data_IF_372348282197
#
_entry.id   IF_372348282197
#
_cell.length_a   1.000
_cell.length_b   1.000
_cell.length_c   1.000
_cell.angle_alpha   90.00
_cell.angle_beta   90.00
_cell.angle_gamma   90.00
#
_symmetry.space_group_name_H-M   'P 1'
#
loop_
_entity.id
_entity.type
_entity.pdbx_description
1 polymer ?
#
# COMPACT_ATOMS: atom_id res chain seq x y z
N UNK A 1 14.28 -13.76 -13.72
CA UNK A 1 14.62 -13.42 -14.89
C UNK A 1 15.60 -13.90 -15.65
N UNK A 2 15.84 -14.98 -16.80
CA UNK A 2 17.18 -15.21 -17.02
C UNK A 2 17.67 -14.59 -18.37
N UNK A 3 18.94 -14.31 -18.58
CA UNK A 3 19.43 -13.51 -19.89
C UNK A 3 20.90 -14.75 -20.27
N UNK A 4 20.41 -14.60 -21.56
CA UNK A 4 21.27 -15.50 -22.51
C UNK A 4 22.40 -14.83 -22.69
N UNK A 5 23.66 -15.26 -21.75
CA UNK A 5 25.08 -14.45 -21.71
C UNK A 5 26.18 -15.36 -22.80
N UNK A 6 27.00 -14.89 -23.61
CA UNK A 6 28.39 -15.29 -23.73
C UNK A 6 29.15 -15.84 -22.87
N UNK A 7 29.58 -16.94 -22.98
CA UNK A 7 30.58 -17.29 -22.12
C UNK A 7 31.86 -17.08 -23.10
N UNK A 8 33.17 -16.91 -22.48
CA UNK A 8 34.49 -16.83 -23.20
C UNK A 8 35.23 -17.84 -23.57
N UNK A 9 34.09 -19.43 -23.66
CA UNK A 9 34.16 -19.89 -24.86
C UNK A 9 33.33 -20.32 -25.84
N UNK A 10 32.65 -18.95 -26.44
CA UNK A 10 31.83 -19.07 -27.41
C UNK A 10 30.80 -19.54 -27.05
N UNK A 11 30.24 -20.57 -25.73
CA UNK A 11 28.72 -21.05 -25.65
C UNK A 11 27.71 -19.87 -25.09
N UNK A 12 26.31 -19.86 -25.24
CA UNK A 12 25.29 -19.44 -24.34
C UNK A 12 25.75 -19.87 -23.34
N UNK A 13 24.96 -18.94 -22.23
CA UNK A 13 24.96 -19.80 -20.85
C UNK A 13 24.26 -18.95 -20.26
N UNK A 14 22.78 -19.32 -19.43
CA UNK A 14 21.96 -18.28 -19.07
C UNK A 14 22.08 -17.99 -17.27
N UNK A 15 22.34 -16.89 -17.24
CA UNK A 15 22.98 -16.24 -16.00
C UNK A 15 21.23 -15.61 -15.06
N UNK A 16 21.18 -15.92 -14.30
CA UNK A 16 20.39 -15.44 -13.19
C UNK A 16 20.64 -13.99 -13.15
N UNK A 17 19.18 -13.18 -13.69
CA UNK A 17 19.38 -11.87 -13.57
C UNK A 17 18.49 -11.12 -12.17
N UNK A 18 19.39 -10.23 -11.35
CA UNK A 18 18.20 -9.46 -10.59
C UNK A 18 17.02 -8.98 -11.23
N UNK A 19 16.29 -9.18 -11.15
CA UNK A 19 14.67 -8.65 -11.63
C UNK A 19 14.64 -7.23 -11.27
N UNK A 20 13.93 -6.63 -11.97
CA UNK A 20 13.71 -5.04 -11.72
C UNK A 20 13.52 -4.52 -10.48
N UNK A 21 13.61 -3.73 -9.83
CA UNK A 21 13.71 -3.00 -9.09
C UNK A 21 12.00 -3.04 -8.50
N UNK A 22 11.93 -3.81 -7.29
CA UNK A 22 10.33 -3.72 -7.31
C UNK A 22 9.33 -2.15 -6.68
N UNK A 23 9.02 -1.39 -7.00
CA UNK A 23 7.87 -0.38 -6.23
C UNK A 23 6.92 -1.02 -5.80
N UNK A 24 6.34 -0.50 -4.78
CA UNK A 24 5.28 -0.64 -4.03
C UNK A 24 4.42 0.25 -4.35
N UNK A 25 3.27 -0.42 -5.02
CA UNK A 25 2.44 0.30 -5.94
C UNK A 25 1.45 1.00 -4.74
N UNK A 26 0.54 1.92 -4.78
CA UNK A 26 -0.63 2.29 -4.17
C UNK A 26 -1.45 1.53 -4.55
N UNK A 27 -2.12 1.16 -2.93
CA UNK A 27 -4.00 -0.21 -3.05
C UNK A 27 -4.81 0.92 -4.35
N UNK A 28 -5.39 -0.23 -5.15
CA UNK A 28 -6.24 0.03 -5.82
C UNK A 28 -7.92 -0.26 -5.35
N UNK A 29 -8.57 -0.70 -6.12
CA UNK A 29 -10.24 -1.50 -5.58
C UNK A 29 -10.16 -2.55 -6.61
N UNK A 30 -9.23 -2.67 -7.31
CA UNK A 30 -8.71 -3.58 -8.08
C UNK A 30 -7.33 -4.59 -8.02
N UNK A 31 -6.37 -3.74 -7.50
CA UNK A 31 -4.83 -3.91 -7.78
C UNK A 31 -4.30 -3.65 -5.82
N UNK A 32 -4.06 -5.02 -5.38
CA UNK A 32 -3.09 -4.81 -4.72
C UNK A 32 -2.06 -3.85 -4.06
N UNK A 33 -2.06 -3.10 -3.04
CA UNK A 33 -0.95 -2.36 -3.32
C UNK A 33 -0.55 -1.73 -1.31
N UNK A 34 0.42 -0.81 -1.45
CA UNK A 34 0.83 -0.33 0.11
C UNK A 34 -0.59 0.91 0.36
N UNK A 35 -0.57 1.39 1.45
CA UNK A 35 -1.40 2.36 2.39
C UNK A 35 -0.12 2.91 3.11
N UNK A 36 -0.62 4.33 3.10
CA UNK A 36 0.48 5.11 4.61
C UNK A 36 -0.56 4.62 5.85
N UNK A 37 0.26 4.67 6.94
CA UNK A 37 -0.60 5.26 8.22
C UNK A 37 -1.28 5.87 8.47
N UNK A 38 -2.98 5.42 8.94
CA UNK A 38 -3.64 6.80 9.05
C UNK A 38 -3.03 7.60 10.46
N UNK A 39 -3.89 8.81 10.53
CA UNK A 39 -3.53 9.63 11.73
C UNK A 39 -4.37 8.83 13.20
N UNK A 40 -3.80 9.29 14.07
CA UNK A 40 -4.37 8.40 15.16
C UNK A 40 -5.86 9.51 15.48
N UNK A 41 -6.74 8.52 15.83
CA UNK A 41 -8.13 8.98 15.79
C UNK A 41 -8.59 8.21 17.33
N UNK A 42 -8.96 9.12 18.17
CA UNK A 42 -9.18 9.17 19.72
C UNK A 42 -10.70 7.82 19.78
N UNK A 43 -10.70 7.24 20.84
CA UNK A 43 -12.07 6.68 20.74
C UNK A 43 -13.43 7.42 21.40
N UNK A 44 -14.53 6.62 20.88
CA UNK A 44 -16.13 7.11 20.73
C UNK A 44 -16.09 7.03 22.15
N UNK A 45 -16.39 7.74 23.09
CA UNK A 45 -16.80 7.19 24.57
C UNK A 45 -18.06 7.44 24.82
N UNK A 46 -18.98 6.56 25.95
CA UNK A 46 -20.18 6.04 26.02
C UNK A 46 -21.22 7.21 25.92
N UNK A 47 -20.54 8.59 26.66
CA UNK A 47 -21.75 9.69 26.88
C UNK A 47 -21.85 9.88 25.52
N UNK A 48 -21.73 9.92 24.23
CA UNK A 48 -21.54 10.70 23.04
C UNK A 48 -22.73 10.37 23.04
N UNK A 49 -23.58 11.75 22.69
CA UNK A 49 -25.38 11.59 21.83
C UNK A 49 -24.78 11.27 20.21
N UNK A 50 -25.66 11.02 19.57
CA UNK A 50 -25.90 10.66 18.41
C UNK A 50 -25.03 11.88 17.46
N UNK A 51 -25.06 13.10 17.89
CA UNK A 51 -24.35 14.07 16.97
C UNK A 51 -22.99 13.90 17.72
N UNK A 52 -22.45 13.88 18.54
CA UNK A 52 -21.00 13.42 19.05
C UNK A 52 -20.23 12.28 18.16
N UNK A 53 -21.16 11.18 18.27
CA UNK A 53 -20.70 9.88 17.06
C UNK A 53 -20.82 10.17 15.83
N UNK A 54 -21.59 10.89 15.50
CA UNK A 54 -21.78 11.39 14.17
C UNK A 54 -20.54 12.35 13.52
N UNK A 55 -19.88 12.90 14.64
CA UNK A 55 -18.61 13.69 14.22
C UNK A 55 -17.57 12.99 14.22
N UNK A 56 -17.20 12.29 15.22
CA UNK A 56 -16.37 10.97 15.42
C UNK A 56 -16.13 10.47 14.76
N UNK A 57 -17.21 10.09 13.67
CA UNK A 57 -17.21 8.71 12.97
C UNK A 57 -17.04 9.65 11.76
N UNK A 58 -17.33 11.03 11.18
CA UNK A 58 -16.64 11.91 10.02
C UNK A 58 -15.05 12.15 10.48
N UNK A 59 -14.33 12.28 11.60
CA UNK A 59 -13.36 12.70 12.12
C UNK A 59 -12.68 11.16 11.12
N UNK A 60 -13.04 10.19 11.71
CA UNK A 60 -12.25 8.94 11.57
C UNK A 60 -12.20 8.47 9.94
N UNK A 61 -13.80 8.98 9.13
CA UNK A 61 -13.38 8.82 7.80
C UNK A 61 -12.61 9.56 7.08
N UNK A 62 -12.34 10.57 7.43
CA UNK A 62 -11.47 11.79 7.18
C UNK A 62 -9.81 11.26 7.27
N UNK A 63 -9.80 11.09 8.24
CA UNK A 63 -8.28 10.08 8.66
C UNK A 63 -8.36 9.14 7.47
N UNK A 64 -9.23 8.46 7.47
CA UNK A 64 -9.33 7.22 6.39
C UNK A 64 -8.71 7.36 4.92
N UNK A 65 -9.78 8.48 4.31
CA UNK A 65 -9.31 9.42 3.45
C UNK A 65 -8.19 9.54 3.16
N UNK A 66 -7.77 10.54 3.72
CA UNK A 66 -6.05 11.17 3.70
C UNK A 66 -5.30 10.18 3.42
N UNK A 67 -5.12 8.98 4.18
CA UNK A 67 -4.45 8.10 4.25
C UNK A 67 -4.44 7.31 3.03
N UNK A 68 -5.38 7.38 2.09
CA UNK A 68 -5.49 6.35 1.05
C UNK A 68 -6.29 4.81 0.73
N UNK A 69 -7.19 4.98 2.19
CA UNK A 69 -7.40 3.25 2.55
C UNK A 69 -8.56 3.29 2.32
N UNK A 70 -9.61 4.31 1.61
CA UNK A 70 -10.94 4.45 1.33
C UNK A 70 -11.23 5.77 0.49
N UNK A 71 -12.04 5.78 -0.37
CA UNK A 71 -12.18 6.69 -1.40
C UNK A 71 -13.69 6.90 -1.23
#
# INVERSE_FOLDING_TARGET
>A
MTTNVIHQSGKTVQVATSGDAYVLPSATTTVLGGVKKAATVANCTVAADGTSAGTQLNALLTSLRAAGIIV
#
